data_IF_081052848348
#
_entry.id   IF_081052848348
#
_cell.length_a   1.000
_cell.length_b   1.000
_cell.length_c   1.000
_cell.angle_alpha   90.00
_cell.angle_beta   90.00
_cell.angle_gamma   90.00
#
_symmetry.space_group_name_H-M   'P 1'
#
loop_
_entity.id
_entity.type
_entity.pdbx_description
1 polymer ?
#
# COMPACT_ATOMS: atom_id res chain seq x y z
N UNK A 1 -57.74 25.65 17.10
CA UNK A 1 -56.20 26.59 16.02
C UNK A 1 -55.45 25.98 16.77
N UNK A 2 -54.07 26.03 15.34
CA UNK A 2 -52.92 24.91 15.45
C UNK A 2 -52.49 25.98 15.87
N UNK A 3 -51.46 25.89 17.34
CA UNK A 3 -50.23 26.56 17.81
C UNK A 3 -48.93 26.66 16.86
N UNK A 4 -48.79 27.93 16.43
CA UNK A 4 -47.56 28.12 15.26
C UNK A 4 -46.57 27.09 16.35
N UNK A 5 -45.62 26.18 15.12
CA UNK A 5 -44.78 25.56 15.63
C UNK A 5 -43.42 25.56 16.50
N UNK A 6 -43.10 27.62 16.53
CA UNK A 6 -42.45 27.69 17.81
C UNK A 6 -42.85 27.68 18.85
N UNK A 7 -44.47 27.75 19.27
CA UNK A 7 -45.15 28.06 20.20
C UNK A 7 -45.60 26.39 21.10
N UNK A 8 -45.21 25.44 20.27
CA UNK A 8 -45.38 23.75 20.71
C UNK A 8 -44.87 23.48 21.87
N UNK A 9 -45.19 23.37 23.28
CA UNK A 9 -44.57 22.75 24.17
C UNK A 9 -43.41 22.27 24.48
N UNK A 10 -43.36 21.11 23.54
CA UNK A 10 -42.13 20.74 23.17
C UNK A 10 -40.97 20.83 22.85
N UNK A 11 -41.59 22.07 21.71
CA UNK A 11 -40.49 22.92 21.32
C UNK A 11 -39.59 23.96 22.56
N UNK A 12 -41.03 24.75 22.49
CA UNK A 12 -40.62 25.13 24.38
C UNK A 12 -39.35 24.72 25.53
N UNK A 13 -39.55 23.32 25.86
CA UNK A 13 -39.10 22.91 26.31
C UNK A 13 -37.85 22.61 25.92
N UNK A 14 -37.59 22.03 24.56
CA UNK A 14 -35.93 21.58 24.12
C UNK A 14 -35.50 23.20 24.28
N UNK A 15 -35.73 24.28 24.03
CA UNK A 15 -34.84 25.68 23.66
C UNK A 15 -34.66 25.92 25.11
N UNK A 16 -35.35 25.77 26.53
CA UNK A 16 -35.31 25.95 27.92
C UNK A 16 -34.29 24.83 28.02
N UNK A 17 -34.11 23.61 27.59
CA UNK A 17 -33.51 22.92 27.89
C UNK A 17 -31.77 22.81 27.47
N UNK A 18 -31.83 23.37 26.29
CA UNK A 18 -30.68 23.78 25.64
C UNK A 18 -30.13 24.87 25.91
N UNK A 19 -30.39 25.90 26.29
CA UNK A 19 -29.57 27.11 26.87
C UNK A 19 -29.19 26.59 28.35
N UNK A 20 -29.71 25.69 29.36
CA UNK A 20 -29.40 25.30 30.42
C UNK A 20 -28.22 24.25 30.48
N UNK A 21 -28.09 23.67 28.98
CA UNK A 21 -27.28 22.14 29.06
C UNK A 21 -25.71 22.73 28.39
N UNK A 22 -24.96 21.93 28.93
CA UNK A 22 -23.75 22.63 27.97
C UNK A 22 -23.45 21.94 26.70
N UNK A 23 -22.70 22.47 25.85
CA UNK A 23 -23.23 21.97 24.22
C UNK A 23 -22.37 20.71 24.02
N UNK A 24 -23.02 20.36 23.41
CA UNK A 24 -22.70 18.83 23.27
C UNK A 24 -21.61 18.40 21.92
N UNK A 25 -21.07 19.79 21.58
CA UNK A 25 -19.93 19.67 20.78
C UNK A 25 -18.67 20.26 21.35
N UNK A 26 -17.35 19.58 20.74
CA UNK A 26 -16.52 19.99 21.40
C UNK A 26 -16.05 21.30 20.67
N UNK A 27 -14.99 22.19 21.98
CA UNK A 27 -14.89 23.45 21.72
C UNK A 27 -13.52 23.93 20.58
N UNK A 28 -13.12 22.68 19.70
CA UNK A 28 -12.61 23.03 18.32
C UNK A 28 -12.82 23.98 17.82
N UNK A 29 -11.83 25.24 16.72
CA UNK A 29 -10.42 24.37 17.35
C UNK A 29 -9.58 25.45 18.41
N UNK A 30 -10.55 26.14 19.55
CA UNK A 30 -10.14 26.89 20.47
C UNK A 30 -9.16 25.79 21.69
N UNK A 31 -9.65 24.68 21.43
CA UNK A 31 -9.41 23.49 22.45
C UNK A 31 -8.99 22.65 21.75
N UNK A 32 -7.80 21.80 21.96
CA UNK A 32 -7.45 20.58 20.74
C UNK A 32 -8.34 19.49 20.92
N UNK A 33 -8.33 18.72 19.89
CA UNK A 33 -9.51 17.38 19.91
C UNK A 33 -8.57 16.08 19.59
N UNK A 34 -8.54 15.22 20.57
CA UNK A 34 -7.87 14.18 20.77
C UNK A 34 -8.84 13.17 20.25
N UNK A 35 -8.87 12.65 18.92
CA UNK A 35 -10.09 11.59 18.47
C UNK A 35 -10.26 10.06 19.51
N UNK A 36 -10.65 9.18 19.89
CA UNK A 36 -10.62 8.32 20.53
C UNK A 36 -9.44 6.73 19.90
N UNK A 37 -9.17 6.07 20.44
CA UNK A 37 -8.54 5.18 19.95
C UNK A 37 -8.53 4.38 18.93
N UNK A 38 -10.23 3.93 19.25
CA UNK A 38 -11.19 3.41 18.25
C UNK A 38 -11.55 4.22 16.86
N UNK A 39 -11.14 5.27 16.65
CA UNK A 39 -11.50 6.24 16.02
C UNK A 39 -10.02 6.07 14.51
N UNK A 40 -11.17 5.65 13.51
CA UNK A 40 -10.40 5.78 12.28
C UNK A 40 -10.28 7.10 11.25
N UNK A 41 -8.80 7.60 11.01
CA UNK A 41 -8.19 8.47 10.75
C UNK A 41 -8.04 8.32 9.11
N UNK A 42 -7.17 9.39 8.84
CA UNK A 42 -6.54 8.87 7.26
C UNK A 42 -5.30 7.75 7.32
N UNK A 43 -5.49 7.12 6.24
CA UNK A 43 -4.51 5.68 6.24
C UNK A 43 -3.07 6.26 6.12
N UNK A 44 -1.80 5.73 6.64
CA UNK A 44 -1.07 6.00 6.01
C UNK A 44 0.29 5.00 6.03
N UNK A 45 0.82 5.28 5.25
CA UNK A 45 1.61 4.43 4.59
C UNK A 45 3.50 4.10 6.02
N UNK A 46 3.35 3.12 5.98
CA UNK A 46 4.63 2.41 6.84
C UNK A 46 5.95 1.95 5.69
N UNK A 47 6.85 2.83 5.46
CA UNK A 47 7.23 2.44 4.62
C UNK A 47 8.67 0.86 4.71
N UNK A 48 8.71 1.16 5.92
CA UNK A 48 9.70 0.15 6.62
C UNK A 48 8.68 -1.16 6.46
N UNK A 49 7.49 -1.27 6.61
CA UNK A 49 6.91 -2.37 6.91
C UNK A 49 5.96 -2.83 5.64
N UNK A 50 6.01 -1.83 4.67
CA UNK A 50 5.61 -1.67 3.23
C UNK A 50 6.70 -2.85 2.44
N UNK A 51 6.02 -3.91 1.87
CA UNK A 51 6.57 -4.53 0.65
C UNK A 51 6.56 -4.09 -0.78
N UNK A 52 5.54 -3.85 -1.04
CA UNK A 52 4.94 -3.01 -2.50
C UNK A 52 4.04 -3.72 -3.09
N UNK A 53 3.49 -4.46 -2.09
CA UNK A 53 2.51 -5.67 -3.20
C UNK A 53 1.53 -5.18 -3.95
N UNK A 54 1.03 -4.59 -3.69
CA UNK A 54 -0.18 -3.40 -3.83
C UNK A 54 -1.39 -4.05 -3.71
N UNK A 55 -1.66 -5.13 -2.73
CA UNK A 55 -2.64 -5.73 -2.17
C UNK A 55 -3.74 -4.38 -1.89
N UNK A 56 -3.50 -3.36 -1.22
CA UNK A 56 -4.33 -2.15 -0.89
C UNK A 56 -5.21 -1.41 -2.02
N UNK A 57 -4.53 -1.57 -2.97
CA UNK A 57 -5.04 -0.90 -4.17
C UNK A 57 -6.03 -1.97 -4.47
N UNK A 58 -5.83 -3.71 -4.65
CA UNK A 58 -7.00 -4.05 -5.22
C UNK A 58 -7.97 -4.51 -4.25
N UNK A 59 -7.83 -4.39 -2.99
CA UNK A 59 -9.39 -4.60 -1.82
C UNK A 59 -9.73 -3.13 -1.74
N UNK A 60 -9.39 -1.97 -2.15
CA UNK A 60 -9.81 -0.26 -2.01
C UNK A 60 -10.86 -0.35 -3.13
N UNK A 61 -12.13 -0.34 -2.02
CA UNK A 61 -13.35 -0.21 -2.60
C UNK A 61 -13.65 1.43 -3.88
N UNK A 62 -13.20 2.63 -3.50
CA UNK A 62 -13.44 3.39 -4.47
C UNK A 62 -12.08 3.62 -5.56
N UNK A 63 -10.88 2.77 -5.14
CA UNK A 63 -10.02 2.44 -5.80
C UNK A 63 -8.87 3.96 -5.83
N UNK A 64 -8.85 4.53 -4.73
CA UNK A 64 -8.09 5.52 -4.30
C UNK A 64 -6.71 5.30 -4.36
N UNK A 65 -6.43 4.38 -4.30
CA UNK A 65 -4.62 3.48 -4.25
C UNK A 65 -4.55 3.19 -5.51
N UNK A 66 -3.28 3.92 -6.17
CA UNK A 66 -3.01 3.90 -7.65
C UNK A 66 -1.63 2.90 -7.31
N UNK A 67 -1.23 2.24 -8.45
CA UNK A 67 -0.28 1.60 -8.72
C UNK A 67 0.54 1.72 -9.50
N UNK A 68 1.97 2.18 -9.63
CA UNK A 68 2.36 2.92 -10.92
C UNK A 68 3.86 2.22 -10.98
N UNK A 69 4.13 0.89 -11.64
CA UNK A 69 5.99 0.48 -11.42
C UNK A 69 6.24 1.51 -13.45
N UNK A 70 7.15 1.91 -12.51
CA UNK A 70 8.65 2.82 -13.24
C UNK A 70 9.99 2.15 -13.54
N UNK A 71 9.29 1.10 -14.80
CA UNK A 71 10.52 0.12 -15.28
C UNK A 71 11.78 1.27 -15.89
N UNK A 72 11.57 2.50 -16.42
CA UNK A 72 12.23 3.15 -16.85
C UNK A 72 13.50 4.07 -15.58
N UNK A 73 13.14 4.45 -14.61
CA UNK A 73 13.88 4.72 -13.62
C UNK A 73 15.36 3.99 -13.22
N UNK A 74 16.29 4.77 -12.76
CA UNK A 74 17.47 4.28 -12.41
C UNK A 74 17.85 4.72 -10.55
N UNK A 75 17.39 3.36 -9.87
CA UNK A 75 16.58 1.96 -10.36
C UNK A 75 15.16 1.84 -10.71
N UNK A 76 14.83 1.30 -10.97
CA UNK A 76 13.25 0.70 -11.07
C UNK A 76 12.29 0.34 -10.31
N UNK A 77 11.48 1.32 -10.07
CA UNK A 77 10.97 1.37 -8.66
C UNK A 77 9.32 1.54 -9.26
N UNK A 78 8.54 0.88 -7.62
CA UNK A 78 7.21 0.97 -7.98
C UNK A 78 6.36 1.42 -7.29
N UNK A 79 5.68 2.83 -7.36
CA UNK A 79 5.35 3.81 -6.38
C UNK A 79 3.98 3.84 -6.32
N UNK A 80 3.41 3.53 -4.95
CA UNK A 80 1.97 3.31 -4.42
C UNK A 80 1.32 4.88 -3.91
N UNK A 81 0.15 5.24 -5.22
CA UNK A 81 -0.12 6.57 -4.59
C UNK A 81 -1.43 6.63 -4.00
N UNK A 82 -1.58 7.31 -2.77
CA UNK A 82 -3.03 6.86 -2.31
C UNK A 82 -3.83 8.42 -1.98
N UNK A 83 -4.96 8.77 -2.68
CA UNK A 83 -5.61 9.41 -3.11
C UNK A 83 -6.49 9.57 -1.95
N UNK A 84 -6.10 10.58 -0.93
CA UNK A 84 -7.13 10.62 0.51
C UNK A 84 -8.50 11.26 -0.20
N UNK A 85 -8.64 12.18 -0.60
CA UNK A 85 -9.87 13.09 -1.11
C UNK A 85 -10.96 12.29 -1.70
N UNK A 86 -10.30 10.45 -2.40
CA UNK A 86 -10.98 10.02 -2.79
C UNK A 86 -11.51 9.12 -1.92
N UNK A 87 -11.02 9.00 -0.44
CA UNK A 87 -10.50 7.63 0.29
C UNK A 87 -12.25 7.73 1.12
N UNK A 88 -12.52 7.02 1.48
CA UNK A 88 -13.96 6.71 2.72
C UNK A 88 -13.41 5.93 4.08
N UNK A 89 -12.10 5.69 3.83
CA UNK A 89 -11.88 5.34 5.65
C UNK A 89 -12.71 4.29 6.20
N UNK A 90 -12.79 3.07 5.33
CA UNK A 90 -12.95 2.08 5.28
C UNK A 90 -11.74 0.99 5.94
N UNK A 91 -10.96 1.53 5.80
CA UNK A 91 -9.76 0.43 6.35
C UNK A 91 -9.50 -1.28 5.92
N UNK A 92 -10.15 -1.66 4.91
CA UNK A 92 -9.98 -2.16 4.09
C UNK A 92 -8.28 -2.73 3.68
N UNK A 93 -7.66 -1.66 3.35
CA UNK A 93 -5.95 -1.58 3.15
C UNK A 93 -5.02 -1.69 4.52
N UNK A 94 -5.72 -1.84 5.52
CA UNK A 94 -5.13 -2.26 6.61
C UNK A 94 -5.40 -3.19 6.90
N UNK A 95 -6.59 -3.85 6.93
CA UNK A 95 -7.07 -5.33 6.98
C UNK A 95 -6.33 -6.62 6.44
N UNK A 96 -6.35 -5.74 4.73
CA UNK A 96 -5.82 -7.16 4.01
C UNK A 96 -4.37 -6.51 3.74
N UNK A 97 -3.67 -6.11 4.57
CA UNK A 97 -2.19 -5.69 4.39
C UNK A 97 -1.35 -6.84 4.39
N UNK A 98 -0.83 -7.51 3.80
CA UNK A 98 -0.11 -9.33 4.33
C UNK A 98 1.03 -8.67 5.12
N UNK A 99 1.66 -7.87 5.43
CA UNK A 99 2.69 -7.89 6.76
C UNK A 99 1.72 -7.47 7.53
N UNK A 100 0.48 -6.89 8.01
CA UNK A 100 0.02 -6.30 8.62
C UNK A 100 0.93 -5.63 9.22
N UNK A 101 1.66 -4.62 8.51
CA UNK A 101 2.70 -3.38 9.21
C UNK A 101 2.63 -2.14 7.91
N UNK A 102 2.16 -2.42 6.55
CA UNK A 102 2.62 -1.50 5.27
C UNK A 102 1.66 -0.05 5.80
N UNK A 103 0.22 -0.60 5.87
CA UNK A 103 -0.38 0.54 5.96
C UNK A 103 -1.11 0.56 7.32
N UNK A 104 -1.91 1.98 7.72
CA UNK A 104 -1.93 1.72 9.30
C UNK A 104 -3.35 2.58 8.95
N UNK A 105 -4.39 2.50 9.74
CA UNK A 105 -5.34 3.67 10.39
C UNK A 105 -4.93 4.45 11.25
N UNK A 106 -4.33 5.87 10.87
CA UNK A 106 -4.03 6.91 12.19
C UNK A 106 -5.30 7.78 12.46
N UNK A 107 -4.80 8.24 14.14
CA UNK A 107 -5.90 8.72 14.05
C UNK A 107 -5.88 10.44 14.16
N UNK A 108 -5.61 10.49 12.78
CA UNK A 108 -5.24 11.76 12.17
C UNK A 108 -6.84 11.76 11.57
N UNK A 109 -7.74 13.43 11.29
CA UNK A 109 -8.28 13.78 11.07
C UNK A 109 -9.26 15.07 10.39
N UNK A 110 -7.78 15.63 11.29
CA UNK A 110 -7.73 17.35 10.93
C UNK A 110 -6.81 17.93 9.59
N UNK A 111 -7.43 17.44 8.42
CA UNK A 111 -6.62 17.88 7.58
C UNK A 111 -6.85 18.50 6.58
N UNK A 112 -6.64 19.44 5.83
CA UNK A 112 -7.50 20.04 4.87
C UNK A 112 -6.43 20.80 3.90
N UNK A 113 -6.52 21.08 2.36
CA UNK A 113 -5.32 21.28 1.85
C UNK A 113 -6.38 22.26 0.86
N UNK A 114 -5.74 22.87 -0.13
CA UNK A 114 -6.28 23.82 -1.25
C UNK A 114 -5.54 23.22 -2.44
N UNK A 115 -5.15 22.37 -2.57
CA UNK A 115 -5.23 21.67 -4.06
C UNK A 115 -5.42 20.06 -3.62
N UNK A 116 -5.59 19.10 -4.86
CA UNK A 116 -5.53 17.55 -4.56
C UNK A 116 -4.07 16.72 -3.90
N UNK A 117 -2.91 17.52 -4.50
CA UNK A 117 -1.89 16.84 -4.07
C UNK A 117 -1.81 17.08 -2.68
N UNK A 118 -2.09 18.38 -2.25
CA UNK A 118 -2.09 17.64 -0.41
C UNK A 118 -2.79 16.36 0.25
N UNK A 119 -3.67 15.82 -0.68
CA UNK A 119 -4.18 15.13 -0.16
C UNK A 119 -3.47 13.78 -0.85
N UNK A 120 -2.39 13.63 -1.20
CA UNK A 120 -1.44 12.35 -1.91
C UNK A 120 -0.45 11.66 -0.45
N UNK A 121 -0.77 10.77 -0.57
CA UNK A 121 0.57 10.06 0.34
C UNK A 121 0.78 8.82 -0.94
N UNK A 122 2.50 8.62 -0.66
CA UNK A 122 3.32 7.95 -1.45
C UNK A 122 4.33 6.73 -0.84
N UNK A 123 4.44 6.30 -1.51
CA UNK A 123 5.68 5.09 -0.79
C UNK A 123 5.95 4.71 -2.57
N UNK A 124 7.34 4.48 -2.26
CA UNK A 124 8.40 4.37 -3.27
C UNK A 124 9.12 2.31 -2.87
N UNK A 125 8.91 1.69 -3.90
CA UNK A 125 9.74 -0.11 -3.59
C UNK A 125 10.14 0.20 -5.00
N UNK A 126 11.85 -0.65 -4.58
CA UNK A 126 12.66 -0.93 -6.11
C UNK A 126 11.80 -2.21 -6.53
N UNK A 127 11.93 -1.99 -7.45
CA UNK A 127 11.39 -3.22 -8.58
C UNK A 127 12.71 -4.38 -9.02
N UNK A 128 13.00 -5.41 -8.80
CA UNK A 128 13.40 -6.72 -9.59
C UNK A 128 12.50 -6.79 -10.52
N UNK A 129 13.58 -6.89 -11.72
CA UNK A 129 13.01 -7.12 -13.22
C UNK A 129 13.84 -8.23 -13.46
N UNK A 130 13.08 -8.70 -14.72
CA UNK A 130 13.29 -10.27 -15.21
C UNK A 130 14.49 -10.06 -16.07
N UNK A 131 15.88 -10.72 -16.03
CA UNK A 131 16.98 -10.90 -16.63
C UNK A 131 16.80 -11.23 -17.91
N UNK A 132 16.26 -11.52 -18.60
CA UNK A 132 15.71 -12.22 -19.74
C UNK A 132 15.22 -11.34 -20.84
N UNK A 133 13.53 -11.25 -20.45
CA UNK A 133 12.67 -9.80 -21.05
C UNK A 133 12.83 -8.60 -20.69
N UNK A 134 13.35 -8.20 -19.75
CA UNK A 134 12.97 -6.42 -18.71
C UNK A 134 11.80 -6.72 -18.38
N UNK A 135 10.81 -8.17 -18.04
CA UNK A 135 9.27 -7.76 -17.08
C UNK A 135 9.55 -7.37 -15.68
N UNK A 136 8.91 -6.49 -15.19
CA UNK A 136 8.49 -6.67 -14.09
C UNK A 136 8.06 -7.85 -13.44
N UNK A 137 8.94 -8.57 -12.54
CA UNK A 137 8.86 -9.15 -11.38
C UNK A 137 8.03 -9.11 -10.49
N UNK A 138 8.59 -8.11 -9.08
CA UNK A 138 7.88 -7.90 -8.06
C UNK A 138 8.91 -6.78 -7.26
N UNK A 139 8.49 -6.14 -5.91
CA UNK A 139 9.42 -5.51 -5.65
C UNK A 139 10.43 -6.62 -4.94
N UNK A 140 11.46 -5.89 -4.50
CA UNK A 140 12.64 -6.44 -3.81
C UNK A 140 12.63 -6.84 -2.57
N UNK A 141 11.75 -5.78 -1.99
CA UNK A 141 11.25 -5.80 -0.50
C UNK A 141 9.78 -6.99 -0.66
N UNK A 142 9.39 -7.23 -1.33
CA UNK A 142 8.04 -8.29 -1.69
C UNK A 142 8.81 -9.60 -1.82
N UNK A 143 9.86 -9.55 -2.18
CA UNK A 143 10.65 -10.88 -2.38
C UNK A 143 11.25 -11.57 -1.17
N UNK A 144 11.73 -10.49 -0.55
CA UNK A 144 12.51 -10.77 0.74
C UNK A 144 11.54 -11.06 1.83
N UNK A 145 10.42 -10.33 2.03
CA UNK A 145 9.59 -11.14 2.47
C UNK A 145 8.91 -12.54 2.35
N UNK A 146 8.32 -13.12 1.57
CA UNK A 146 8.54 -14.26 1.04
C UNK A 146 9.24 -15.20 0.79
N UNK A 147 10.51 -14.92 1.01
CA UNK A 147 11.33 -15.38 0.82
C UNK A 147 11.81 -15.92 2.58
N UNK A 148 11.98 -15.16 3.39
CA UNK A 148 11.66 -15.25 5.27
C UNK A 148 10.85 -15.73 5.06
N UNK A 149 9.28 -15.88 5.06
CA UNK A 149 8.44 -16.34 4.67
C UNK A 149 8.44 -17.95 4.31
N UNK A 150 8.98 -17.97 3.59
CA UNK A 150 8.95 -19.69 2.92
C UNK A 150 10.04 -20.34 3.72
N UNK A 151 11.33 -19.55 4.31
CA UNK A 151 12.01 -20.39 4.91
C UNK A 151 13.07 -21.03 3.83
N UNK A 152 13.23 -22.36 4.52
CA UNK A 152 14.16 -23.70 3.35
C UNK A 152 13.68 -23.49 2.23
N UNK A 153 12.15 -23.64 2.33
CA UNK A 153 11.42 -23.72 0.78
C UNK A 153 11.77 -22.74 -0.29
N UNK A 154 12.02 -21.42 -0.27
CA UNK A 154 12.83 -20.65 -0.90
C UNK A 154 13.52 -20.80 -1.50
N UNK A 155 14.71 -22.59 -1.04
CA UNK A 155 15.50 -22.76 -2.54
C UNK A 155 15.05 -23.55 -3.57
N UNK A 156 13.66 -23.55 -3.18
CA UNK A 156 12.65 -24.51 -4.25
C UNK A 156 12.67 -23.62 -5.40
N UNK A 157 12.48 -22.22 -5.71
CA UNK A 157 12.46 -21.71 -6.37
C UNK A 157 13.66 -20.60 -6.54
N UNK A 158 14.20 -21.42 -8.36
CA UNK A 158 15.39 -20.95 -9.12
C UNK A 158 15.38 -19.06 -8.72
N UNK A 159 13.84 -18.61 -8.80
CA UNK A 159 14.67 -17.09 -8.89
C UNK A 159 14.46 -16.64 -7.46
N UNK A 160 13.68 -16.65 -6.34
CA UNK A 160 13.92 -16.80 -4.85
C UNK A 160 15.27 -16.85 -4.78
N UNK A 161 16.33 -17.82 -5.24
CA UNK A 161 17.73 -18.29 -4.46
C UNK A 161 18.70 -17.76 -5.44
N UNK A 162 18.68 -17.43 -6.51
CA UNK A 162 19.17 -16.41 -7.33
C UNK A 162 19.20 -14.75 -6.34
N UNK A 163 17.82 -14.76 -6.09
CA UNK A 163 17.86 -13.11 -5.78
C UNK A 163 18.59 -12.95 -4.73
N UNK A 164 18.32 -13.78 -3.33
CA UNK A 164 18.89 -13.94 -2.52
C UNK A 164 20.59 -14.02 -2.84
N UNK A 165 20.85 -15.00 -3.59
CA UNK A 165 22.17 -15.40 -3.92
C UNK A 165 22.94 -13.65 -4.12
N UNK A 166 22.24 -12.72 -5.04
CA UNK A 166 22.33 -11.52 -5.71
C UNK A 166 23.01 -10.56 -4.33
N UNK A 167 22.06 -10.60 -3.59
CA UNK A 167 21.92 -10.06 -2.11
C UNK A 167 23.40 -10.04 -1.24
N UNK A 168 23.81 -11.39 -0.85
CA UNK A 168 24.43 -11.91 -0.44
C UNK A 168 25.98 -11.63 -1.28
N UNK A 169 25.80 -11.04 -2.72
CA UNK A 169 26.77 -11.02 -3.66
C UNK A 169 27.53 -11.81 -3.56
N UNK A 170 27.40 -13.43 -4.11
CA UNK A 170 28.12 -14.25 -4.33
C UNK A 170 27.32 -15.23 -5.78
N UNK A 171 26.45 -14.29 -5.72
CA UNK A 171 26.03 -14.25 -7.21
C UNK A 171 26.08 -12.82 -8.08
N UNK A 172 26.65 -12.81 -9.22
CA UNK A 172 26.89 -11.51 -9.87
C UNK A 172 25.69 -11.49 -10.47
N UNK A 173 25.65 -9.81 -10.70
CA UNK A 173 23.94 -9.31 -11.91
C UNK A 173 24.27 -9.68 -12.90
N UNK A 174 23.77 -10.21 -13.70
CA UNK A 174 23.31 -9.86 -14.97
C UNK A 174 24.22 -10.97 -15.78
N UNK A 175 24.38 -12.24 -15.96
CA UNK A 175 24.70 -12.86 -17.11
C UNK A 175 24.47 -12.55 -18.42
N UNK A 176 24.41 -11.43 -18.75
CA UNK A 176 23.73 -11.10 -20.17
C UNK A 176 24.27 -11.79 -21.29
N UNK A 177 24.03 -12.77 -21.62
CA UNK A 177 24.13 -13.13 -23.61
C UNK A 177 22.62 -13.94 -23.43
N UNK A 178 21.80 -13.30 -24.53
CA UNK A 178 20.99 -13.86 -25.32
C UNK A 178 21.47 -14.48 -26.43
N UNK A 179 22.08 -15.54 -26.12
CA UNK A 179 22.55 -16.55 -26.95
C UNK A 179 21.23 -16.81 -27.46
N UNK A 180 21.42 -17.34 -29.09
CA UNK A 180 19.52 -18.06 -29.37
C UNK A 180 19.38 -19.14 -28.70
N UNK A 181 20.66 -19.93 -28.30
CA UNK A 181 20.62 -21.27 -27.71
C UNK A 181 20.15 -20.96 -26.26
N UNK A 182 19.38 -21.51 -25.42
CA UNK A 182 19.35 -21.89 -24.13
C UNK A 182 20.67 -22.04 -23.22
N UNK A 183 21.16 -22.10 -22.57
CA UNK A 183 22.28 -22.60 -21.94
C UNK A 183 21.60 -22.76 -20.79
N UNK A 184 22.40 -24.00 -19.76
CA UNK A 184 22.18 -24.53 -18.63
C UNK A 184 22.37 -23.11 -17.48
N UNK A 185 23.74 -21.74 -17.77
CA UNK A 185 23.09 -20.74 -17.28
C UNK A 185 22.04 -19.92 -17.21
N UNK A 186 21.19 -19.83 -18.06
CA UNK A 186 20.04 -19.18 -18.22
C UNK A 186 18.65 -19.53 -17.33
N UNK A 187 18.63 -21.10 -16.88
CA UNK A 187 17.97 -21.33 -15.85
C UNK A 187 18.22 -20.98 -14.26
N UNK A 188 19.89 -20.32 -14.35
CA UNK A 188 20.08 -19.71 -12.94
C UNK A 188 19.46 -18.11 -13.11
N UNK A 189 18.73 -17.32 -13.54
CA UNK A 189 18.84 -16.42 -13.84
C UNK A 189 17.58 -15.95 -13.01
N UNK A 190 17.08 -14.70 -12.83
CA UNK A 190 15.62 -14.20 -12.30
C UNK A 190 15.14 -13.78 -13.19
N UNK A 191 14.34 -15.05 -13.65
CA UNK A 191 12.98 -14.89 -14.78
C UNK A 191 11.95 -14.48 -14.51
N UNK A 192 10.97 -14.09 -14.90
CA UNK A 192 9.34 -14.46 -15.26
C UNK A 192 8.90 -15.64 -15.14
N UNK A 193 7.70 -15.61 -14.95
CA UNK A 193 6.92 -17.04 -15.44
C UNK A 193 7.14 -17.40 -16.59
N UNK A 194 6.81 -16.34 -17.66
CA UNK A 194 7.06 -17.07 -18.99
C UNK A 194 7.88 -17.51 -19.63
N UNK A 195 9.03 -16.78 -19.48
CA UNK A 195 10.52 -16.82 -19.30
C UNK A 195 10.94 -18.09 -18.83
N UNK A 196 10.81 -18.23 -17.64
CA UNK A 196 10.82 -19.41 -16.84
C UNK A 196 9.81 -20.82 -17.77
N UNK A 197 8.86 -20.42 -18.18
CA UNK A 197 8.57 -21.79 -18.97
C UNK A 197 9.05 -22.06 -20.15
N UNK A 198 9.56 -20.82 -20.74
CA UNK A 198 10.15 -21.34 -22.13
C UNK A 198 11.55 -22.06 -21.85
N UNK A 199 12.19 -21.39 -20.93
CA UNK A 199 13.65 -22.52 -20.16
C UNK A 199 13.21 -23.59 -19.95
N UNK A 200 12.19 -24.18 -19.54
CA UNK A 200 12.09 -25.36 -18.99
C UNK A 200 11.71 -26.21 -20.07
N UNK A 201 11.00 -25.48 -21.49
CA UNK A 201 10.41 -26.27 -22.63
C UNK A 201 11.45 -26.88 -23.28
N UNK A 202 12.64 -25.63 -23.36
CA UNK A 202 13.64 -26.15 -23.99
C UNK A 202 14.98 -26.85 -23.78
N UNK A 203 14.53 -27.80 -22.65
CA UNK A 203 15.29 -28.81 -22.16
C UNK A 203 14.78 -30.01 -22.33
#
# INVERSE_FOLDING_TARGET
MKLPAFMQPRILKQAVQATFSPAFTTRFPAEPFEPQESFRGRPRFNADGCVGCGACAEVCPPKCIEVIDDAQASPPRRILVQHLDACIVCGQCERYCPTQDGIHMSREWDFAGFAPEDFEERVEKELVMCEVCGEVLAPADQLRWLAERLGPMSFANPTLSMFAGQRLGYVEQGVQNPSETVLRADRMAIQCPKCKRKTARAA
#
